data_IF_691735883174
#
_entry.id   IF_691735883174
#
_cell.length_a   1.000
_cell.length_b   1.000
_cell.length_c   1.000
_cell.angle_alpha   90.00
_cell.angle_beta   90.00
_cell.angle_gamma   90.00
#
_symmetry.space_group_name_H-M   'P 1'
#
loop_
_entity.id
_entity.type
_entity.pdbx_description
1 polymer ?
#
# COMPACT_ATOMS: atom_id res chain seq x y z
N UNK A 1 38.76 -23.47 -50.83
CA UNK A 1 39.05 -21.85 -50.49
C UNK A 1 37.82 -21.65 -49.68
N UNK A 2 38.53 -20.78 -48.77
CA UNK A 2 37.17 -19.47 -48.44
C UNK A 2 35.69 -19.08 -47.92
N UNK A 3 35.71 -19.28 -46.62
CA UNK A 3 34.63 -18.41 -45.71
C UNK A 3 34.66 -16.97 -45.98
N UNK A 4 33.68 -16.33 -45.78
CA UNK A 4 32.70 -16.00 -44.90
C UNK A 4 31.67 -15.42 -44.88
N UNK A 5 30.86 -16.13 -44.15
CA UNK A 5 29.73 -14.69 -43.11
C UNK A 5 29.10 -13.64 -43.94
N UNK A 6 27.59 -13.67 -43.69
CA UNK A 6 26.81 -12.75 -42.92
C UNK A 6 25.66 -12.99 -42.70
N UNK A 7 25.18 -13.07 -40.99
CA UNK A 7 23.95 -13.13 -40.23
C UNK A 7 23.28 -11.95 -40.02
N UNK A 8 22.11 -11.77 -40.32
CA UNK A 8 21.05 -10.93 -39.87
C UNK A 8 20.09 -11.49 -39.13
N UNK A 9 20.07 -11.51 -38.17
CA UNK A 9 18.76 -11.97 -36.73
C UNK A 9 17.87 -10.99 -37.25
N UNK A 10 16.67 -11.52 -37.37
CA UNK A 10 15.11 -10.57 -38.04
C UNK A 10 14.45 -11.08 -36.49
N UNK A 11 14.22 -10.48 -35.58
CA UNK A 11 13.57 -10.95 -34.54
C UNK A 11 11.91 -10.63 -35.28
N UNK A 12 11.05 -11.60 -35.44
CA UNK A 12 9.78 -11.42 -36.17
C UNK A 12 8.58 -10.48 -34.65
N UNK A 13 9.08 -9.00 -35.05
CA UNK A 13 8.38 -8.37 -34.24
C UNK A 13 6.46 -8.91 -35.13
N UNK A 14 5.33 -8.86 -34.15
CA UNK A 14 4.24 -8.47 -34.38
C UNK A 14 3.84 -8.33 -35.74
N UNK A 15 3.14 -10.23 -36.09
CA UNK A 15 1.84 -10.21 -37.26
C UNK A 15 1.11 -10.58 -36.59
N UNK A 16 0.01 -9.59 -36.14
CA UNK A 16 -1.12 -9.18 -36.54
C UNK A 16 -2.25 -10.12 -37.33
N UNK A 17 -3.43 -9.98 -36.29
CA UNK A 17 -4.90 -10.11 -37.00
C UNK A 17 -5.07 -11.09 -38.16
N UNK A 18 -5.07 -12.02 -37.63
CA UNK A 18 -5.48 -13.32 -38.57
C UNK A 18 -6.91 -13.26 -38.32
N UNK A 19 -7.73 -12.58 -38.59
CA UNK A 19 -9.58 -12.12 -37.97
C UNK A 19 -10.08 -13.02 -38.15
N UNK A 20 -11.08 -13.69 -37.66
CA UNK A 20 -12.49 -14.23 -37.51
C UNK A 20 -12.63 -15.34 -38.38
N UNK A 21 -12.68 -16.52 -37.46
CA UNK A 21 -13.73 -17.29 -37.14
C UNK A 21 -13.86 -18.27 -36.38
N UNK A 22 -13.55 -17.94 -35.26
CA UNK A 22 -13.96 -18.78 -33.98
C UNK A 22 -14.76 -18.05 -33.15
N UNK A 23 -15.81 -18.22 -32.38
CA UNK A 23 -16.48 -17.29 -31.35
C UNK A 23 -15.88 -18.20 -30.10
N UNK A 24 -14.29 -17.74 -30.13
CA UNK A 24 -13.51 -18.07 -28.91
C UNK A 24 -14.02 -17.28 -27.66
N UNK A 25 -14.54 -18.10 -26.74
CA UNK A 25 -14.33 -17.59 -25.20
C UNK A 25 -12.90 -17.00 -25.54
N UNK A 26 -12.95 -15.30 -24.86
CA UNK A 26 -11.98 -14.54 -24.46
C UNK A 26 -11.11 -15.65 -23.67
N UNK A 27 -9.96 -16.01 -23.82
CA UNK A 27 -9.46 -16.84 -23.09
C UNK A 27 -8.74 -16.15 -22.20
N UNK A 28 -9.49 -15.86 -20.74
CA UNK A 28 -9.36 -15.34 -19.80
C UNK A 28 -8.18 -15.97 -19.42
N UNK A 29 -6.59 -15.47 -19.55
CA UNK A 29 -5.76 -15.75 -18.96
C UNK A 29 -5.52 -15.64 -17.78
N UNK A 30 -5.93 -16.83 -17.26
CA UNK A 30 -6.23 -16.77 -15.56
C UNK A 30 -4.88 -17.18 -15.10
N UNK A 31 -4.43 -15.25 -14.46
CA UNK A 31 -3.24 -15.82 -13.89
C UNK A 31 -2.82 -16.71 -12.66
N UNK A 32 -3.94 -16.90 -11.98
CA UNK A 32 -3.73 -18.15 -10.79
C UNK A 32 -4.10 -19.56 -11.35
N UNK A 33 -4.23 -19.67 -12.72
CA UNK A 33 -3.92 -21.12 -13.15
C UNK A 33 -2.55 -21.65 -13.42
N UNK A 34 -1.91 -20.54 -14.06
CA UNK A 34 -0.58 -20.70 -14.16
C UNK A 34 0.36 -21.19 -12.88
N UNK A 35 -0.33 -20.74 -11.73
CA UNK A 35 0.02 -20.95 -10.11
C UNK A 35 0.14 -22.50 -9.16
N UNK A 36 -0.99 -23.29 -10.41
CA UNK A 36 -1.07 -24.29 -10.79
C UNK A 36 -0.04 -25.40 -10.43
N UNK A 37 0.58 -26.56 -9.47
CA UNK A 37 1.62 -27.15 -9.72
C UNK A 37 3.02 -26.21 -9.32
N UNK A 38 3.30 -24.90 -9.16
CA UNK A 38 4.00 -23.90 -9.06
C UNK A 38 4.44 -24.20 -7.33
N UNK A 39 5.37 -24.98 -6.72
CA UNK A 39 6.05 -25.17 -5.23
C UNK A 39 5.94 -23.47 -4.85
N UNK A 40 5.38 -22.56 -4.48
CA UNK A 40 5.74 -21.22 -3.71
C UNK A 40 6.94 -21.38 -3.25
N UNK A 41 8.31 -21.28 -3.03
CA UNK A 41 9.05 -21.52 -2.37
C UNK A 41 8.79 -20.42 -1.07
N UNK A 42 9.39 -21.02 0.38
CA UNK A 42 9.35 -20.53 1.35
C UNK A 42 9.90 -19.15 1.25
N UNK A 43 8.88 -17.91 1.70
CA UNK A 43 9.91 -16.46 1.90
C UNK A 43 11.00 -16.97 2.95
N UNK A 44 11.96 -16.43 2.23
CA UNK A 44 13.12 -17.18 2.53
C UNK A 44 13.67 -15.45 3.85
N UNK A 45 14.57 -16.80 5.02
CA UNK A 45 14.51 -15.55 6.21
C UNK A 45 15.34 -14.16 5.90
N UNK A 46 14.95 -13.32 6.57
CA UNK A 46 15.55 -12.22 6.17
C UNK A 46 16.80 -11.45 6.57
N UNK A 47 17.62 -12.32 6.99
CA UNK A 47 19.07 -12.42 6.59
C UNK A 47 20.25 -12.54 5.84
N UNK A 48 19.59 -12.70 4.54
CA UNK A 48 20.48 -12.71 3.56
C UNK A 48 20.45 -11.36 3.30
N UNK A 49 21.63 -10.83 3.67
CA UNK A 49 21.77 -9.32 3.38
C UNK A 49 22.35 -8.94 1.88
N UNK A 50 22.04 -9.98 1.24
CA UNK A 50 22.10 -9.78 -0.55
C UNK A 50 20.96 -10.10 -1.38
N UNK A 51 19.67 -10.31 -0.80
CA UNK A 51 18.89 -10.44 -1.79
C UNK A 51 18.16 -9.22 -1.45
N UNK A 52 17.73 -8.54 -2.92
CA UNK A 52 16.96 -7.64 -2.99
C UNK A 52 15.74 -7.84 -2.38
N UNK A 53 14.84 -7.04 -1.93
CA UNK A 53 13.64 -8.08 -0.86
C UNK A 53 12.22 -8.31 -1.76
N UNK A 54 12.22 -9.48 -2.41
CA UNK A 54 11.06 -10.14 -3.27
C UNK A 54 9.77 -9.10 -2.61
N UNK A 55 9.34 -7.99 -3.24
CA UNK A 55 8.63 -7.28 -3.28
C UNK A 55 7.21 -7.75 -3.76
N UNK A 56 6.66 -7.82 -2.89
CA UNK A 56 5.04 -8.64 -3.60
C UNK A 56 4.87 -7.73 -5.15
N UNK A 57 4.16 -8.22 -5.86
CA UNK A 57 3.31 -7.60 -7.08
C UNK A 57 2.70 -6.87 -6.79
N UNK A 58 1.70 -6.58 -5.76
CA UNK A 58 1.37 -5.10 -6.01
C UNK A 58 2.14 -3.84 -4.81
N UNK A 59 3.46 -4.29 -4.40
CA UNK A 59 4.70 -3.39 -4.09
C UNK A 59 5.49 -3.16 -5.18
N UNK A 60 5.69 -3.83 -6.37
CA UNK A 60 6.30 -3.62 -7.55
C UNK A 60 5.47 -2.62 -8.73
N UNK A 61 4.28 -2.80 -8.84
CA UNK A 61 3.09 -2.18 -9.92
C UNK A 61 2.58 -0.91 -8.78
N UNK A 62 2.50 -0.53 -8.27
CA UNK A 62 2.07 0.06 -6.82
C UNK A 62 3.15 1.42 -6.66
N UNK A 63 3.40 2.30 -7.15
CA UNK A 63 3.96 3.94 -6.29
C UNK A 63 3.69 3.92 -5.12
N UNK A 64 4.81 4.61 -3.92
CA UNK A 64 4.52 4.66 -2.58
C UNK A 64 2.94 6.13 -2.84
N UNK A 65 3.10 6.69 -4.00
CA UNK A 65 2.11 7.65 -3.79
C UNK A 65 0.97 7.88 -3.69
N UNK A 66 0.54 6.80 -4.88
CA UNK A 66 -0.70 6.30 -4.93
C UNK A 66 -1.00 5.37 -3.79
N UNK A 67 -0.38 4.56 -2.99
CA UNK A 67 -0.16 3.75 -1.90
C UNK A 67 -0.85 4.58 -0.89
N UNK A 68 -0.11 5.91 -0.33
CA UNK A 68 -0.51 7.14 0.69
C UNK A 68 -1.69 7.26 0.46
N UNK A 69 -2.25 7.66 -1.00
CA UNK A 69 -3.41 8.23 -1.50
C UNK A 69 -4.77 7.20 -1.17
N UNK A 70 -4.68 5.73 -1.75
CA UNK A 70 -5.35 4.77 -0.89
C UNK A 70 -5.56 4.88 0.72
N UNK A 71 -4.19 5.11 1.20
CA UNK A 71 -4.64 5.03 2.67
C UNK A 71 -5.56 6.07 3.36
N UNK A 72 -4.92 7.60 2.23
CA UNK A 72 -5.70 8.78 2.91
C UNK A 72 -7.11 8.57 2.56
N UNK A 73 -7.71 7.85 2.12
CA UNK A 73 -9.65 7.13 1.98
C UNK A 73 -9.79 6.72 2.96
N UNK A 74 -8.94 5.87 3.40
CA UNK A 74 -9.28 4.48 4.31
C UNK A 74 -9.63 5.43 5.86
N UNK A 75 -10.39 4.74 6.68
CA UNK A 75 -10.54 5.21 8.33
C UNK A 75 -9.50 5.04 9.21
N UNK A 76 -8.88 5.87 9.97
CA UNK A 76 -8.33 5.80 10.41
C UNK A 76 -8.19 4.50 11.45
N UNK A 77 -9.10 3.77 11.88
CA UNK A 77 -8.92 2.45 12.26
C UNK A 77 -8.91 1.26 11.30
N UNK A 78 -8.98 1.40 10.20
CA UNK A 78 -8.86 0.75 8.93
C UNK A 78 -7.46 0.49 8.44
N UNK A 79 -6.85 1.67 8.87
CA UNK A 79 -5.26 2.39 8.61
C UNK A 79 -4.35 1.50 9.60
N UNK A 80 -5.07 2.02 11.42
CA UNK A 80 -4.29 0.57 11.63
C UNK A 80 -3.77 -0.35 11.69
N UNK A 81 -5.22 -1.15 11.23
CA UNK A 81 -5.29 -2.48 11.16
C UNK A 81 -3.99 -2.51 9.57
N UNK A 82 -4.37 -1.95 8.78
CA UNK A 82 -3.36 -1.72 7.42
C UNK A 82 -2.32 -2.14 7.76
N UNK A 83 -1.61 -0.95 8.88
CA UNK A 83 0.11 -0.98 9.53
C UNK A 83 0.34 -2.75 9.76
N UNK A 84 -0.43 -3.78 9.91
CA UNK A 84 -0.08 -5.14 10.55
C UNK A 84 -0.27 -5.53 9.02
N UNK A 85 -0.14 -5.55 8.11
CA UNK A 85 -0.16 -6.51 7.10
C UNK A 85 0.96 -6.71 6.76
N UNK A 86 1.89 -6.00 6.20
CA UNK A 86 3.41 -6.20 6.08
C UNK A 86 4.14 -5.05 6.52
N UNK A 87 5.33 -5.39 6.66
CA UNK A 87 6.59 -4.55 6.66
C UNK A 87 6.53 -2.83 5.82
N UNK A 88 5.86 -2.60 4.61
CA UNK A 88 6.36 -1.56 3.91
C UNK A 88 5.02 -1.11 4.15
N UNK A 89 3.40 -1.52 4.61
CA UNK A 89 2.59 -0.55 4.84
C UNK A 89 2.66 -0.44 6.36
N UNK A 90 3.26 -0.88 7.42
CA UNK A 90 3.96 -0.14 8.40
C UNK A 90 3.83 0.92 8.42
N UNK A 91 5.47 0.87 7.53
CA UNK A 91 6.34 2.33 7.24
C UNK A 91 5.40 3.44 6.28
N UNK A 92 4.67 2.85 5.17
CA UNK A 92 3.55 4.10 4.50
C UNK A 92 2.34 4.75 5.67
N UNK A 93 2.16 3.68 6.44
CA UNK A 93 1.17 4.28 7.77
C UNK A 93 1.64 5.11 8.73
N UNK A 94 3.19 4.98 8.97
CA UNK A 94 3.98 6.11 9.71
C UNK A 94 4.14 7.67 9.03
N UNK A 95 3.55 7.86 7.51
CA UNK A 95 3.68 9.55 7.03
C UNK A 95 2.33 10.17 7.73
N UNK A 96 3.06 11.43 7.93
CA UNK A 96 2.08 12.31 9.02
C UNK A 96 1.14 13.18 8.67
N UNK A 97 0.81 13.07 7.04
CA UNK A 97 0.28 13.50 6.42
C UNK A 97 -1.09 12.27 6.09
N UNK A 98 -1.50 11.10 6.65
CA UNK A 98 -2.42 10.64 6.64
C UNK A 98 -2.85 10.78 8.21
N UNK A 99 -2.18 10.98 9.42
CA UNK A 99 -2.73 11.22 10.19
C UNK A 99 -2.97 12.84 10.82
N UNK A 100 -2.79 13.47 10.19
CA UNK A 100 -2.88 15.02 10.17
C UNK A 100 -4.61 15.51 9.60
N UNK A 101 -4.89 14.48 8.16
CA UNK A 101 -5.94 14.67 7.32
C UNK A 101 -7.43 13.97 8.65
N UNK A 102 -6.84 12.69 9.55
CA UNK A 102 -7.41 12.05 9.95
C UNK A 102 -7.86 13.39 10.79
N UNK A 103 -6.91 13.74 12.00
CA UNK A 103 -7.17 14.56 12.92
C UNK A 103 -8.04 16.24 12.27
N UNK A 104 -8.03 16.39 11.49
CA UNK A 104 -8.31 17.57 10.89
C UNK A 104 -9.72 17.12 10.60
N UNK A 105 -10.17 16.77 10.16
CA UNK A 105 -11.39 15.42 10.03
C UNK A 105 -12.34 15.74 11.07
N UNK A 106 -11.45 15.22 11.80
CA UNK A 106 -12.55 14.75 12.97
C UNK A 106 -12.64 15.74 14.59
N UNK A 107 -11.74 16.83 14.26
CA UNK A 107 -11.69 17.78 14.92
C UNK A 107 -12.01 18.76 14.32
N UNK A 108 -12.97 19.08 13.32
CA UNK A 108 -12.97 20.41 12.40
C UNK A 108 -13.41 21.31 13.59
N UNK A 109 -13.91 21.50 14.67
CA UNK A 109 -14.69 22.32 15.46
C UNK A 109 -13.59 23.65 15.90
N UNK A 110 -12.26 22.66 16.45
CA UNK A 110 -11.52 23.60 16.96
C UNK A 110 -10.56 24.68 15.96
N UNK A 111 -11.16 24.81 14.50
CA UNK A 111 -10.36 25.03 13.76
C UNK A 111 -8.93 25.11 13.66
N UNK A 112 -8.68 24.63 11.87
CA UNK A 112 -7.07 24.44 11.43
C UNK A 112 -6.08 24.54 12.50
N UNK A 113 -5.81 26.55 12.60
CA UNK A 113 -5.08 26.84 13.39
C UNK A 113 -4.58 26.12 14.49
N UNK A 114 -5.58 25.78 15.34
CA UNK A 114 -5.77 25.43 16.70
C UNK A 114 -5.18 23.97 16.92
N UNK A 115 -5.93 23.25 16.05
CA UNK A 115 -4.82 22.31 16.01
C UNK A 115 -3.49 22.11 15.58
N UNK A 116 -3.14 22.49 14.76
CA UNK A 116 -1.36 22.85 14.58
C UNK A 116 -0.93 23.30 15.91
N UNK A 117 -1.41 24.27 16.36
CA UNK A 117 -0.72 24.69 17.89
C UNK A 117 -1.09 23.56 18.57
N UNK A 118 -1.83 23.07 18.95
CA UNK A 118 -2.11 21.88 20.31
C UNK A 118 -1.21 20.79 19.50
N UNK A 119 -0.96 20.52 18.52
CA UNK A 119 0.50 19.36 17.91
C UNK A 119 1.46 19.91 18.06
N UNK A 120 1.89 21.15 17.80
CA UNK A 120 3.58 21.73 18.32
C UNK A 120 3.25 21.90 19.88
N UNK A 121 2.31 22.16 20.70
CA UNK A 121 2.66 22.24 22.39
C UNK A 121 2.36 21.07 22.49
N UNK A 122 1.81 20.36 22.71
CA UNK A 122 0.89 18.71 23.12
C UNK A 122 1.62 17.62 23.15
N UNK A 123 1.84 17.84 21.37
CA UNK A 123 2.59 16.28 21.01
C UNK A 123 3.41 16.13 20.54
N UNK A 124 4.51 17.01 20.46
CA UNK A 124 5.61 17.51 19.82
C UNK A 124 5.82 17.27 18.41
N UNK A 125 4.70 17.61 18.06
CA UNK A 125 4.69 17.84 16.69
C UNK A 125 4.29 16.42 15.82
N UNK A 126 3.80 15.31 16.34
CA UNK A 126 3.22 14.13 15.62
C UNK A 126 2.18 14.31 16.10
N UNK A 127 0.66 14.21 15.07
CA UNK A 127 -0.13 14.34 14.40
C UNK A 127 -0.75 12.94 14.82
N UNK A 128 0.43 11.54 14.39
CA UNK A 128 -0.33 10.42 15.31
C UNK A 128 -0.16 10.45 16.82
N UNK A 129 0.32 11.34 17.52
CA UNK A 129 0.57 11.21 18.84
C UNK A 129 -0.88 11.95 19.75
N UNK A 130 -1.71 12.79 18.92
CA UNK A 130 -2.52 13.71 18.61
C UNK A 130 -3.63 12.57 18.36
N UNK A 131 -3.55 11.61 17.72
CA UNK A 131 -4.94 10.98 17.08
C UNK A 131 -5.33 9.60 18.71
N UNK A 132 -4.03 9.49 18.88
CA UNK A 132 -4.48 8.38 20.04
C UNK A 132 -4.69 8.36 20.97
N UNK A 133 -3.86 9.71 21.34
CA UNK A 133 -4.03 10.47 22.58
C UNK A 133 -5.48 11.51 22.95
N UNK A 134 -5.87 11.95 22.29
CA UNK A 134 -7.17 12.50 21.98
C UNK A 134 -8.13 12.03 22.18
N UNK A 135 -9.19 11.92 23.55
CA UNK A 135 -10.32 11.75 23.62
C UNK A 135 -10.99 11.95 22.53
N UNK A 136 -12.07 11.12 22.11
CA UNK A 136 -13.16 11.02 21.04
C UNK A 136 -14.28 11.20 21.57
N UNK A 137 -15.32 12.31 21.77
CA UNK A 137 -16.74 12.24 22.01
C UNK A 137 -17.53 11.74 21.13
N UNK A 138 -18.01 10.48 21.38
CA UNK A 138 -18.78 9.87 20.68
C UNK A 138 -20.32 10.20 20.95
N UNK A 139 -21.30 11.14 20.04
CA UNK A 139 -22.82 11.48 20.88
C UNK A 139 -23.49 10.46 20.94
N UNK A 140 -23.16 9.58 21.06
CA UNK A 140 -24.04 7.74 21.20
C UNK A 140 -24.48 7.92 22.40
N UNK A 141 -24.20 8.48 23.39
CA UNK A 141 -25.08 8.60 24.76
C UNK A 141 -24.08 7.53 25.95
N UNK A 142 -22.81 7.73 25.08
CA UNK A 142 -21.89 6.15 25.50
C UNK A 142 -20.35 7.15 26.34
N UNK A 143 -20.05 8.15 27.11
CA UNK A 143 -18.76 8.20 27.60
C UNK A 143 -17.57 7.27 27.59
N UNK A 144 -17.46 6.63 26.68
CA UNK A 144 -16.06 5.87 26.66
C UNK A 144 -14.91 7.17 26.42
N UNK A 145 -14.01 7.06 27.20
CA UNK A 145 -13.00 8.09 26.81
C UNK A 145 -12.41 7.10 26.43
N UNK A 146 -12.09 7.19 25.12
CA UNK A 146 -10.91 5.84 24.16
C UNK A 146 -9.83 5.96 24.30
N UNK A 147 -9.18 5.61 25.31
CA UNK A 147 -8.17 5.19 26.01
C UNK A 147 -7.57 4.27 24.74
N UNK A 148 -6.79 4.63 23.61
CA UNK A 148 -6.38 3.48 23.13
C UNK A 148 -4.71 2.78 23.72
N UNK A 149 -4.79 2.74 25.31
CA UNK A 149 -4.07 1.22 25.28
C UNK A 149 -4.54 0.13 24.81
N UNK A 150 -3.42 -0.50 24.52
CA UNK A 150 -3.76 -2.18 24.24
C UNK A 150 -3.80 -2.18 22.51
N UNK A 151 -2.88 -1.30 21.52
CA UNK A 151 -2.25 -2.08 20.41
C UNK A 151 -0.62 -1.73 20.27
N UNK A 152 0.50 -1.73 20.83
CA UNK A 152 1.72 -2.51 20.51
C UNK A 152 1.86 -3.75 20.98
#
# INVERSE_FOLDING_TARGET
MASPDISIDIRPEFNSFDHLRSTGYISTDRPWLKLYGIRVPPVSPFNSLSSTPDLALIHQCLPDELLIEIFGRMSPYTLGRAACVCRKWKYTTRNPTLWRNACLKTWQRNGIEANFRMVQSLYDSSWRKMWVQRPRIRIDGKYQVAVLHSII
#
